data_IF_307827702579
#
_entry.id   IF_307827702579
#
_cell.length_a   1.000
_cell.length_b   1.000
_cell.length_c   1.000
_cell.angle_alpha   90.00
_cell.angle_beta   90.00
_cell.angle_gamma   90.00
#
_symmetry.space_group_name_H-M   'P 1'
#
loop_
_entity.id
_entity.type
_entity.pdbx_description
1 polymer ?
#
# COMPACT_ATOMS: atom_id res chain seq x y z
N UNK A 1 9.28 -18.62 -1.09
CA UNK A 1 8.79 -17.84 -2.30
C UNK A 1 7.97 -16.78 -1.59
N UNK A 2 7.83 -15.34 -1.44
CA UNK A 2 8.40 -14.36 -1.96
C UNK A 2 9.33 -13.48 -1.04
N UNK A 3 9.69 -14.41 -0.05
CA UNK A 3 11.04 -13.95 0.81
C UNK A 3 12.28 -13.91 0.35
N UNK A 4 12.45 -14.87 -0.76
CA UNK A 4 13.95 -14.55 -1.60
C UNK A 4 14.18 -14.16 -2.75
N UNK A 5 13.33 -12.86 -2.68
CA UNK A 5 13.18 -12.04 -3.90
C UNK A 5 12.82 -12.60 -5.20
N UNK A 6 12.60 -11.85 -6.37
CA UNK A 6 12.20 -12.18 -7.47
C UNK A 6 12.97 -11.61 -8.78
N UNK A 7 13.80 -12.73 -9.45
CA UNK A 7 14.80 -12.13 -10.45
C UNK A 7 14.36 -11.02 -11.19
N UNK A 8 14.35 -9.68 -11.41
CA UNK A 8 14.32 -8.94 -12.46
C UNK A 8 14.66 -9.37 -13.90
N UNK A 9 13.75 -9.48 -14.46
CA UNK A 9 13.98 -10.24 -16.12
C UNK A 9 14.17 -9.15 -17.08
N UNK A 10 14.10 -7.79 -16.61
CA UNK A 10 14.29 -7.17 -17.23
C UNK A 10 15.53 -6.06 -17.06
N UNK A 11 16.69 -6.62 -16.00
CA UNK A 11 17.19 -6.05 -15.74
C UNK A 11 18.84 -7.06 -15.57
N UNK A 12 19.59 -6.80 -16.92
CA UNK A 12 20.71 -7.31 -17.83
C UNK A 12 22.24 -7.83 -16.37
N UNK A 13 21.76 -7.31 -15.18
CA UNK A 13 22.53 -7.46 -14.58
C UNK A 13 22.13 -8.25 -13.44
N UNK A 14 20.69 -8.67 -13.44
CA UNK A 14 20.25 -9.75 -12.39
C UNK A 14 19.89 -9.64 -10.80
N UNK A 15 19.40 -7.63 -10.77
CA UNK A 15 19.29 -7.51 -9.21
C UNK A 15 17.74 -8.57 -8.79
N UNK A 16 18.04 -8.15 -7.64
CA UNK A 16 16.68 -8.87 -7.11
C UNK A 16 15.26 -7.88 -6.55
N UNK A 17 14.22 -7.92 -6.63
CA UNK A 17 13.30 -7.47 -6.10
C UNK A 17 13.21 -8.12 -4.66
N UNK A 18 13.22 -7.41 -3.46
CA UNK A 18 13.06 -7.71 -2.23
C UNK A 18 11.41 -7.12 -1.83
N UNK A 19 10.67 -8.27 -1.24
CA UNK A 19 8.78 -8.17 -1.26
C UNK A 19 8.41 -7.42 0.27
N UNK A 20 8.55 -7.02 0.62
CA UNK A 20 7.97 -6.74 2.48
C UNK A 20 6.95 -8.45 3.08
N UNK A 21 7.66 -8.58 3.95
CA UNK A 21 6.99 -9.88 4.40
C UNK A 21 5.25 -9.36 5.32
N UNK A 22 5.45 -8.18 5.68
CA UNK A 22 3.78 -7.56 6.32
C UNK A 22 3.98 -6.21 5.66
N UNK A 23 2.77 -5.32 5.41
CA UNK A 23 2.67 -4.49 5.40
C UNK A 23 2.76 -3.76 7.03
N UNK A 24 3.05 -2.40 7.24
CA UNK A 24 3.59 -1.89 8.54
C UNK A 24 2.15 -1.14 8.71
N UNK A 25 2.34 -0.67 10.22
CA UNK A 25 1.32 -0.30 10.09
C UNK A 25 1.11 1.19 9.44
N UNK A 26 0.18 1.90 9.31
CA UNK A 26 0.01 3.37 8.58
C UNK A 26 0.78 4.98 9.90
N UNK A 27 1.70 4.95 9.50
CA UNK A 27 2.44 6.02 10.37
C UNK A 27 1.89 7.24 10.68
N UNK A 28 0.89 8.17 10.09
CA UNK A 28 0.12 9.18 10.23
C UNK A 28 -1.35 8.40 10.73
N UNK A 29 -1.38 7.09 11.22
CA UNK A 29 -2.78 6.91 12.00
C UNK A 29 -2.32 6.47 13.59
N UNK A 30 -3.23 6.32 14.28
CA UNK A 30 -2.60 5.71 15.69
C UNK A 30 -3.13 4.13 15.68
N UNK A 31 -1.63 3.81 16.10
CA UNK A 31 -2.01 2.15 16.10
C UNK A 31 -3.06 1.58 17.29
N UNK A 32 -4.29 0.76 16.46
CA UNK A 32 -4.63 0.15 17.43
C UNK A 32 -4.19 -1.50 17.40
N UNK A 33 -4.89 -2.67 17.94
CA UNK A 33 -4.35 -3.63 18.69
C UNK A 33 -5.68 -4.38 17.52
N UNK A 34 -6.25 -4.12 16.89
CA UNK A 34 -7.22 -4.77 15.94
C UNK A 34 -7.73 -3.64 14.89
N UNK A 35 -6.43 -2.71 14.15
CA UNK A 35 -6.96 -2.07 13.36
C UNK A 35 -6.05 -3.10 12.13
N UNK A 36 -6.54 -3.23 11.00
CA UNK A 36 -5.64 -3.47 9.79
C UNK A 36 -4.69 -3.32 9.46
N UNK A 37 -3.74 -2.71 10.44
CA UNK A 37 -3.01 -1.71 10.14
C UNK A 37 -2.84 -0.38 9.81
N UNK A 38 -4.28 -0.06 9.64
CA UNK A 38 -4.57 1.48 9.93
C UNK A 38 -5.06 1.79 8.01
N UNK A 39 -4.63 1.01 7.56
CA UNK A 39 -4.83 1.59 5.80
C UNK A 39 -6.24 1.54 5.35
N UNK A 40 -6.39 2.29 4.29
CA UNK A 40 -7.48 1.81 2.97
C UNK A 40 -7.10 1.14 1.78
N UNK A 41 -7.87 0.43 1.59
CA UNK A 41 -7.24 -0.45 0.15
C UNK A 41 -8.20 -0.13 -1.06
N UNK A 42 -7.52 0.21 -2.16
CA UNK A 42 -8.11 -0.07 -4.03
C UNK A 42 -8.01 -1.02 -4.15
N UNK A 43 -9.14 -1.64 -4.49
CA UNK A 43 -9.18 -3.01 -5.47
C UNK A 43 -9.66 -2.66 -6.52
N UNK A 44 -9.05 -3.43 -7.48
CA UNK A 44 -9.94 -3.58 -9.21
C UNK A 44 -11.19 -3.23 -9.08
N UNK A 45 -12.18 -4.16 -7.59
CA UNK A 45 -13.52 -3.79 -7.94
C UNK A 45 -14.14 -2.57 -7.85
N UNK A 46 -13.31 -1.60 -7.59
CA UNK A 46 -14.16 0.05 -6.61
C UNK A 46 -13.49 0.72 -7.95
N UNK A 47 -13.75 1.66 -8.20
CA UNK A 47 -13.56 3.17 -8.92
C UNK A 47 -12.57 3.85 -8.11
N UNK A 48 -11.63 4.56 -8.77
CA UNK A 48 -10.98 5.32 -7.95
C UNK A 48 -11.49 6.48 -7.01
N UNK A 49 -12.48 7.16 -7.42
CA UNK A 49 -12.55 8.09 -6.59
C UNK A 49 -13.71 7.21 -5.32
N UNK A 50 -14.24 6.24 -5.31
CA UNK A 50 -14.34 5.66 -4.60
C UNK A 50 -14.15 4.00 -4.10
N UNK A 51 -13.19 4.13 -3.38
CA UNK A 51 -12.08 3.17 -3.34
C UNK A 51 -13.01 1.89 -2.78
N UNK A 52 -12.95 0.60 -2.32
CA UNK A 52 -13.68 -0.26 -1.97
C UNK A 52 -12.39 -1.44 -1.42
N UNK A 53 -13.13 -2.18 -0.13
CA UNK A 53 -11.49 -3.15 -0.16
C UNK A 53 -12.26 -4.44 -0.91
N UNK A 54 -11.88 -5.27 -1.87
CA UNK A 54 -11.86 -6.45 -2.76
C UNK A 54 -10.87 -7.38 -2.51
N UNK A 55 -11.23 -8.54 -3.45
CA UNK A 55 -10.11 -9.82 -3.46
C UNK A 55 -8.83 -9.03 -4.14
N UNK A 56 -9.00 -8.30 -5.30
CA UNK A 56 -7.58 -8.02 -6.05
C UNK A 56 -7.27 -6.30 -5.37
N UNK A 57 -6.59 -6.34 -4.56
CA UNK A 57 -5.99 -5.24 -4.31
C UNK A 57 -4.93 -4.73 -4.99
N UNK A 58 -4.67 -3.43 -5.53
CA UNK A 58 -3.49 -3.19 -5.91
C UNK A 58 -2.76 -2.11 -5.75
N UNK A 59 -3.94 -1.39 -4.56
CA UNK A 59 -2.58 0.02 -3.95
C UNK A 59 -3.18 0.38 -2.55
N UNK A 60 -2.60 0.85 -1.62
CA UNK A 60 -3.12 0.62 -0.31
C UNK A 60 -2.95 2.67 0.40
N UNK A 61 -4.08 3.28 0.84
CA UNK A 61 -3.89 4.69 1.17
C UNK A 61 -3.90 4.87 2.75
N UNK A 62 -3.43 6.28 3.05
CA UNK A 62 -3.53 6.80 4.53
C UNK A 62 -5.36 6.88 4.95
N UNK A 63 -5.47 6.37 6.05
CA UNK A 63 -7.03 6.77 5.89
C UNK A 63 -7.13 8.43 7.44
N UNK A 64 -5.55 8.93 7.60
CA UNK A 64 -5.30 9.88 8.26
C UNK A 64 -5.39 11.08 7.71
N UNK A 65 -6.68 11.65 8.23
CA UNK A 65 -6.79 13.40 7.99
C UNK A 65 -6.03 14.07 8.39
N UNK A 66 -5.64 14.80 6.83
CA UNK A 66 -4.60 16.01 6.25
C UNK A 66 -4.10 15.76 4.73
N UNK A 67 -3.15 17.01 4.99
CA UNK A 67 -2.72 17.08 3.63
C UNK A 67 -1.14 16.65 3.51
N UNK A 68 -0.69 16.24 2.80
CA UNK A 68 0.52 16.22 2.54
C UNK A 68 1.71 17.88 1.45
N UNK A 69 2.74 17.71 1.89
CA UNK A 69 3.46 19.08 1.88
C UNK A 69 3.39 20.07 0.46
N UNK A 70 2.70 19.23 -0.65
CA UNK A 70 2.06 19.05 -1.78
C UNK A 70 0.46 19.84 -1.82
N UNK A 71 0.05 19.98 -0.79
CA UNK A 71 -1.46 20.37 -0.91
C UNK A 71 -2.23 18.45 -1.02
N UNK A 72 -2.24 17.55 -1.22
CA UNK A 72 -2.69 17.10 -1.74
C UNK A 72 -3.48 15.90 -0.31
N UNK A 73 -4.43 15.63 -0.32
CA UNK A 73 -4.95 14.46 0.84
C UNK A 73 -4.43 13.49 0.90
N UNK A 74 -3.85 12.86 1.98
CA UNK A 74 -3.35 11.91 2.29
C UNK A 74 -3.60 10.46 1.55
N UNK A 75 -5.30 10.21 1.40
CA UNK A 75 -5.86 9.55 0.67
C UNK A 75 -6.05 9.51 -1.08
N UNK A 76 -5.32 10.53 -1.37
CA UNK A 76 -5.09 10.60 -2.71
C UNK A 76 -3.63 10.58 -3.24
N UNK A 77 -2.56 10.33 -2.24
CA UNK A 77 -1.37 10.07 -2.70
C UNK A 77 -0.99 8.51 -3.49
#
# INVERSE_FOLDING_TARGET
MLVDGVRDVRNAKGAKFYFLRRIPHDPLTLSKRDDEGGWGLRSYDSSAENPRDGEDVFDVYSKARGKGLNGIAYREW
#
